data_IF_415729289657
#
_entry.id   IF_415729289657
#
_cell.length_a   1.000
_cell.length_b   1.000
_cell.length_c   1.000
_cell.angle_alpha   90.00
_cell.angle_beta   90.00
_cell.angle_gamma   90.00
#
_symmetry.space_group_name_H-M   'P 1'
#
loop_
_entity.id
_entity.type
_entity.pdbx_description
1 polymer ?
#
# COMPACT_ATOMS: atom_id res chain seq x y z
N UNK A 1 11.21 -0.95 -4.18
CA UNK A 1 10.42 -1.56 -5.59
C UNK A 1 10.16 0.07 -6.15
N UNK A 2 9.87 -0.19 -7.75
CA UNK A 2 9.56 0.71 -8.77
C UNK A 2 8.28 0.57 -9.30
N UNK A 3 7.76 2.07 -9.29
CA UNK A 3 6.31 2.28 -9.04
C UNK A 3 6.07 2.99 -10.52
N UNK A 4 4.73 1.78 -11.51
CA UNK A 4 4.62 2.57 -13.37
C UNK A 4 3.42 3.61 -12.67
N UNK A 5 4.07 5.01 -12.32
CA UNK A 5 2.75 6.02 -12.40
C UNK A 5 2.18 6.85 -13.97
N UNK A 6 1.74 7.12 -13.66
CA UNK A 6 0.10 7.94 -14.51
C UNK A 6 0.86 9.46 -14.58
N UNK A 7 1.56 10.16 -15.36
CA UNK A 7 1.83 11.36 -15.65
C UNK A 7 0.84 12.13 -16.35
N UNK A 8 -0.06 11.48 -17.60
CA UNK A 8 -1.09 11.85 -17.84
C UNK A 8 -1.87 10.94 -18.12
N UNK A 9 -3.34 10.77 -17.66
CA UNK A 9 -4.06 9.78 -17.27
C UNK A 9 -5.02 9.28 -18.36
N UNK A 10 -5.29 8.23 -18.31
CA UNK A 10 -5.85 7.66 -19.56
C UNK A 10 -6.90 8.36 -20.33
N UNK A 11 -6.75 8.42 -21.46
CA UNK A 11 -7.72 9.37 -22.79
C UNK A 11 -8.03 9.13 -24.20
N UNK A 12 -9.26 9.11 -24.69
CA UNK A 12 -9.37 8.68 -25.97
C UNK A 12 -9.19 9.63 -26.76
N UNK A 13 -8.39 9.85 -27.77
CA UNK A 13 -7.89 10.99 -28.67
C UNK A 13 -8.51 11.03 -30.04
N UNK A 14 -8.86 11.76 -31.26
CA UNK A 14 -9.14 11.41 -32.29
C UNK A 14 -7.59 11.70 -32.67
N UNK A 15 -7.95 10.95 -34.03
CA UNK A 15 -6.52 11.21 -35.01
C UNK A 15 -6.53 11.71 -35.66
N UNK A 16 -5.78 12.94 -36.44
CA UNK A 16 -6.31 14.14 -37.09
C UNK A 16 -5.86 13.66 -38.44
N UNK A 17 -7.43 14.13 -39.13
CA UNK A 17 -7.83 13.81 -40.44
C UNK A 17 -8.16 12.72 -40.85
N UNK A 18 -8.77 11.67 -39.61
CA UNK A 18 -9.46 10.31 -40.35
C UNK A 18 -10.92 10.49 -38.83
N UNK A 19 -11.86 9.72 -39.31
CA UNK A 19 -12.57 9.14 -37.97
C UNK A 19 -12.01 8.17 -37.15
N UNK A 20 -10.94 7.93 -36.84
CA UNK A 20 -10.38 7.19 -35.93
C UNK A 20 -9.85 7.72 -34.71
N UNK A 21 -10.17 7.21 -33.70
CA UNK A 21 -9.41 7.41 -32.36
C UNK A 21 -8.90 6.24 -31.47
N UNK A 22 -7.48 6.38 -30.92
CA UNK A 22 -7.12 6.31 -30.04
C UNK A 22 -6.81 6.04 -28.48
N UNK A 23 -6.41 5.19 -27.51
CA UNK A 23 -6.40 5.53 -26.19
C UNK A 23 -4.98 6.33 -26.16
N UNK A 24 -4.43 7.07 -25.51
CA UNK A 24 -3.43 8.31 -25.15
C UNK A 24 -2.85 8.19 -23.54
N UNK A 25 -1.98 7.51 -23.49
CA UNK A 25 -1.73 8.17 -21.37
C UNK A 25 0.11 8.31 -21.51
N UNK A 26 0.30 8.78 -20.48
CA UNK A 26 1.82 8.98 -20.41
C UNK A 26 1.91 8.59 -19.06
N UNK A 27 3.40 7.51 -19.00
CA UNK A 27 3.88 6.76 -17.54
C UNK A 27 4.92 7.48 -17.61
N UNK A 28 5.23 6.89 -16.01
CA UNK A 28 6.92 7.13 -15.37
C UNK A 28 6.86 5.60 -14.48
N UNK A 29 7.81 5.67 -14.23
CA UNK A 29 8.54 4.41 -13.45
C UNK A 29 9.76 5.08 -12.95
N UNK A 30 9.15 5.15 -11.01
CA UNK A 30 9.71 5.51 -10.04
C UNK A 30 10.02 5.19 -8.86
N UNK A 31 10.80 5.43 -7.94
CA UNK A 31 10.58 4.95 -6.58
C UNK A 31 9.29 5.18 -5.97
N UNK A 32 9.37 4.62 -4.71
CA UNK A 32 7.78 5.20 -4.14
C UNK A 32 7.79 6.39 -3.53
N UNK A 33 9.13 7.28 -3.72
CA UNK A 33 9.43 8.77 -3.13
C UNK A 33 9.01 9.29 -4.22
N UNK A 34 9.01 8.78 -6.08
CA UNK A 34 9.48 9.65 -7.16
C UNK A 34 10.75 10.20 -7.04
N UNK A 35 11.61 10.43 -6.24
CA UNK A 35 12.74 10.99 -6.72
C UNK A 35 14.08 9.92 -7.52
N UNK A 36 13.87 9.08 -8.25
CA UNK A 36 14.41 8.43 -8.74
C UNK A 36 13.71 7.43 -10.04
N UNK A 37 14.08 7.85 -11.32
CA UNK A 37 13.54 6.67 -12.08
C UNK A 37 14.18 5.16 -12.44
N UNK A 38 13.35 4.45 -12.86
CA UNK A 38 13.92 2.99 -13.21
C UNK A 38 15.12 3.10 -14.03
N UNK A 39 16.46 2.36 -13.29
CA UNK A 39 17.65 2.74 -14.65
C UNK A 39 18.37 1.44 -14.83
N UNK A 40 17.30 0.44 -15.37
CA UNK A 40 17.43 -0.71 -16.40
C UNK A 40 16.40 -0.37 -17.96
N UNK A 41 16.85 -1.22 -18.59
CA UNK A 41 15.74 -1.50 -19.72
C UNK A 41 14.59 -2.70 -19.43
N UNK A 42 13.20 -2.48 -19.73
CA UNK A 42 12.24 -3.53 -19.05
C UNK A 42 11.12 -3.04 -20.73
N UNK A 43 11.05 -4.60 -20.77
CA UNK A 43 9.79 -4.85 -21.98
C UNK A 43 8.25 -4.73 -21.22
N UNK A 44 7.30 -3.55 -21.05
CA UNK A 44 6.36 -3.91 -20.45
C UNK A 44 4.84 -4.19 -21.16
N UNK A 45 4.19 -4.92 -20.94
CA UNK A 45 2.71 -5.46 -21.66
C UNK A 45 2.11 -3.97 -21.27
N UNK A 46 1.24 -3.01 -22.40
CA UNK A 46 0.20 -2.36 -22.38
C UNK A 46 -0.91 -2.81 -22.77
N UNK A 47 -1.79 -3.11 -22.08
CA UNK A 47 -3.64 -3.64 -21.91
C UNK A 47 -4.18 -2.50 -21.70
N UNK A 48 -5.42 -2.72 -23.19
CA UNK A 48 -6.59 -1.99 -23.06
C UNK A 48 -7.65 -2.90 -22.11
N UNK A 49 -8.33 -2.88 -21.35
CA UNK A 49 -9.11 -3.88 -20.70
C UNK A 49 -10.33 -3.09 -20.96
N UNK A 50 -11.48 -4.12 -21.50
CA UNK A 50 -13.22 -3.79 -21.36
C UNK A 50 -13.55 -4.55 -19.71
N UNK A 51 -14.12 -3.36 -19.48
CA UNK A 51 -14.69 -3.51 -17.72
C UNK A 51 -16.29 -4.19 -18.51
N UNK A 52 -16.60 -5.36 -17.53
CA UNK A 52 -17.90 -5.90 -18.30
C UNK A 52 -18.50 -6.69 -16.51
N UNK A 53 -19.86 -6.91 -16.59
CA UNK A 53 -20.16 -7.86 -15.78
C UNK A 53 -19.68 -8.78 -15.18
N UNK A 54 -19.17 -9.67 -16.26
CA UNK A 54 -18.71 -11.16 -16.81
C UNK A 54 -17.04 -11.18 -15.86
N UNK A 55 -16.32 -9.29 -15.53
CA UNK A 55 -14.56 -9.28 -15.59
C UNK A 55 -14.12 -8.41 -16.65
N UNK A 56 -13.10 -8.22 -16.03
CA UNK A 56 -12.09 -7.59 -17.25
C UNK A 56 -11.33 -8.24 -18.41
N UNK A 57 -11.44 -7.85 -19.58
CA UNK A 57 -11.12 -8.99 -20.73
C UNK A 57 -10.19 -7.83 -21.54
N UNK A 58 -9.03 -8.25 -22.07
CA UNK A 58 -8.02 -7.56 -23.06
C UNK A 58 -8.69 -7.32 -24.23
N UNK A 59 -9.22 -5.97 -24.72
CA UNK A 59 -9.80 -5.99 -25.80
C UNK A 59 -8.60 -5.54 -26.42
N UNK A 60 -7.62 -4.91 -26.25
CA UNK A 60 -6.13 -4.75 -27.30
C UNK A 60 -4.67 -4.82 -26.04
N UNK A 61 -3.81 -5.36 -26.73
CA UNK A 61 -2.57 -5.55 -26.09
C UNK A 61 -1.44 -4.60 -26.78
N UNK A 62 -0.10 -4.23 -26.49
CA UNK A 62 1.08 -4.38 -26.92
C UNK A 62 2.00 -4.18 -25.53
N UNK A 63 2.89 -4.93 -26.65
CA UNK A 63 4.58 -4.48 -25.60
C UNK A 63 5.35 -2.72 -25.90
N UNK A 64 5.77 -2.33 -25.05
CA UNK A 64 6.22 -1.19 -25.03
C UNK A 64 7.54 -1.24 -24.28
N UNK A 65 9.04 -0.29 -24.92
CA UNK A 65 10.02 -0.63 -24.66
C UNK A 65 10.14 0.47 -23.38
N UNK A 66 10.41 0.38 -22.44
CA UNK A 66 11.13 1.41 -21.28
C UNK A 66 12.57 1.10 -21.93
N UNK A 67 13.17 2.25 -21.92
CA UNK A 67 14.61 2.68 -21.90
C UNK A 67 15.28 3.31 -21.06
N UNK A 68 16.72 2.66 -20.08
CA UNK A 68 17.39 3.52 -18.73
C UNK A 68 17.58 5.10 -19.32
N UNK A 69 17.32 5.49 -18.53
CA UNK A 69 17.75 7.29 -18.76
C UNK A 69 16.37 7.53 -19.26
N UNK A 70 14.98 7.13 -19.72
CA UNK A 70 13.51 7.47 -20.20
C UNK A 70 13.11 8.23 -18.52
N UNK A 71 12.47 9.39 -18.81
CA UNK A 71 11.80 10.16 -17.27
C UNK A 71 10.22 9.89 -17.78
N UNK A 72 9.69 9.49 -19.33
CA UNK A 72 8.55 9.15 -18.95
C UNK A 72 8.44 8.54 -20.25
N UNK A 73 7.01 7.68 -20.62
CA UNK A 73 7.16 6.73 -21.30
C UNK A 73 5.55 7.11 -22.26
N UNK A 74 5.24 7.21 -23.65
CA UNK A 74 4.05 7.83 -23.69
C UNK A 74 3.45 6.81 -24.66
N UNK A 75 2.11 6.09 -23.99
CA UNK A 75 1.46 4.79 -24.88
C UNK A 75 0.36 5.43 -25.45
N UNK A 76 0.60 4.32 -26.33
CA UNK A 76 -0.74 4.59 -27.31
C UNK A 76 -1.56 3.31 -27.96
N UNK A 77 -2.92 2.93 -27.66
CA UNK A 77 -3.19 1.84 -28.08
C UNK A 77 -4.72 2.12 -29.29
N UNK A 78 -4.90 1.27 -30.17
CA UNK A 78 -5.95 1.77 -31.40
C UNK A 78 -7.08 1.25 -30.16
N UNK A 79 -7.71 1.56 -30.61
CA UNK A 79 -9.34 1.62 -30.24
C UNK A 79 -9.99 0.08 -31.07
N UNK A 80 -10.18 -0.79 -30.71
CA UNK A 80 -11.23 -1.40 -31.41
C UNK A 80 -12.59 -1.14 -31.92
N UNK A 81 -12.49 -1.60 -33.82
CA UNK A 81 -13.18 -0.81 -34.59
C UNK A 81 -14.77 -1.33 -34.25
N UNK A 82 -14.80 -2.65 -33.27
CA UNK A 82 -16.28 -2.67 -32.96
C UNK A 82 -17.13 -1.99 -31.76
N UNK A 83 -18.02 -1.19 -31.84
CA UNK A 83 -19.05 -0.65 -31.00
C UNK A 83 -18.75 -1.10 -29.86
N UNK A 84 -17.81 -0.77 -28.53
CA UNK A 84 -17.68 -1.12 -27.55
C UNK A 84 -19.03 -0.17 -26.55
N UNK A 85 -19.73 -0.95 -26.60
CA UNK A 85 -21.29 -0.50 -26.30
C UNK A 85 -21.03 -0.41 -24.78
N UNK A 86 -21.31 0.14 -23.74
CA UNK A 86 -21.62 0.52 -22.60
C UNK A 86 -20.54 -0.04 -21.94
N UNK A 87 -19.40 -0.53 -21.99
CA UNK A 87 -18.51 -0.92 -21.59
C UNK A 87 -17.66 0.12 -20.64
N UNK A 88 -17.19 -0.15 -19.46
CA UNK A 88 -15.92 0.84 -18.91
C UNK A 88 -14.51 0.00 -19.10
N UNK A 89 -13.91 0.96 -19.82
CA UNK A 89 -12.62 1.05 -20.34
C UNK A 89 -11.79 0.74 -19.62
N UNK A 90 -10.42 0.33 -18.90
CA UNK A 90 -9.16 0.57 -18.10
C UNK A 90 -7.94 -0.18 -18.91
N UNK A 91 -7.08 0.90 -18.73
CA UNK A 91 -5.98 0.41 -18.79
C UNK A 91 -4.73 0.09 -17.72
N UNK A 92 -4.33 -1.47 -18.09
CA UNK A 92 -3.27 -2.08 -17.15
C UNK A 92 -2.09 -2.02 -18.06
N UNK A 93 -0.66 -1.69 -17.05
CA UNK A 93 0.45 -1.41 -17.37
C UNK A 93 1.19 -2.09 -16.55
N UNK A 94 1.82 -3.31 -16.81
CA UNK A 94 2.97 -3.92 -15.81
C UNK A 94 3.95 -4.72 -16.85
N UNK A 95 4.98 -5.16 -16.31
CA UNK A 95 6.03 -6.07 -16.56
C UNK A 95 5.26 -7.08 -17.12
N UNK A 96 4.58 -7.92 -17.34
CA UNK A 96 3.82 -9.57 -17.14
C UNK A 96 2.23 -9.83 -17.63
N UNK A 97 2.25 -9.54 -19.34
CA UNK A 97 1.30 -9.85 -20.17
C UNK A 97 -0.05 -10.39 -19.41
N UNK A 98 -1.31 -10.36 -19.44
CA UNK A 98 -2.24 -10.51 -19.22
C UNK A 98 -2.26 -11.30 -17.25
N UNK A 99 -1.34 -10.93 -16.39
CA UNK A 99 -1.59 -11.39 -15.07
C UNK A 99 -2.88 -10.29 -14.56
N UNK A 100 -3.49 -11.01 -13.74
CA UNK A 100 -4.62 -9.81 -13.07
C UNK A 100 -4.07 -9.04 -11.57
N UNK A 101 -2.69 -9.59 -11.08
CA UNK A 101 -2.88 -8.74 -10.06
C UNK A 101 -0.32 -8.81 -10.44
N UNK A 102 -0.13 -8.04 -9.12
CA UNK A 102 1.18 -8.64 -8.84
C UNK A 102 1.39 -9.97 -7.87
N UNK A 103 2.43 -10.10 -7.77
CA UNK A 103 2.99 -11.11 -6.36
C UNK A 103 4.72 -10.80 -5.92
N UNK A 104 4.32 -10.40 -4.86
CA UNK A 104 5.31 -10.07 -4.01
C UNK A 104 6.60 -10.37 -3.86
N UNK A 105 7.02 -12.23 -4.25
CA UNK A 105 7.79 -13.06 -4.46
C UNK A 105 8.47 -12.77 -6.18
N UNK A 106 7.58 -12.34 -6.56
CA UNK A 106 7.86 -12.73 -8.19
C UNK A 106 8.37 -10.97 -8.23
N UNK A 107 7.97 -10.04 -7.43
CA UNK A 107 9.14 -8.48 -7.74
C UNK A 107 10.27 -8.66 -6.77
N UNK A 108 10.79 -9.85 -6.30
CA UNK A 108 11.75 -10.14 -5.61
C UNK A 108 12.79 -10.98 -6.56
N UNK A 109 12.32 -11.56 -8.11
CA UNK A 109 13.31 -11.83 -8.76
C UNK A 109 13.65 -11.38 -9.86
N UNK A 110 15.25 -11.64 -10.39
CA UNK A 110 15.92 -10.83 -10.94
C UNK A 110 14.84 -10.29 -12.28
N UNK A 111 14.66 -11.08 -12.26
CA UNK A 111 13.89 -10.81 -14.16
C UNK A 111 12.70 -9.93 -14.09
N UNK A 112 12.17 -9.82 -12.73
CA UNK A 112 11.09 -8.73 -12.90
C UNK A 112 11.21 -7.09 -12.80
N UNK A 113 12.70 -7.07 -11.87
CA UNK A 113 13.35 -5.91 -11.83
C UNK A 113 12.65 -4.88 -10.96
N UNK A 114 11.89 -5.97 -9.82
CA UNK A 114 10.58 -4.87 -8.56
C UNK A 114 9.59 -3.76 -9.04
N UNK A 115 9.44 -4.27 -10.76
CA UNK A 115 8.34 -3.21 -11.27
C UNK A 115 6.63 -3.07 -10.96
N UNK A 116 6.24 -2.96 -9.75
CA UNK A 116 4.96 -2.87 -9.55
C UNK A 116 3.74 -2.11 -10.85
N UNK A 117 3.06 -3.07 -11.34
CA UNK A 117 2.07 -3.18 -12.56
C UNK A 117 0.97 -1.77 -11.56
N UNK A 118 0.36 -0.93 -12.81
CA UNK A 118 -0.84 0.16 -12.54
C UNK A 118 -1.64 -0.29 -13.57
N UNK A 119 -3.07 -0.27 -13.10
CA UNK A 119 -4.30 -0.62 -13.42
C UNK A 119 -5.13 1.45 -13.08
N UNK A 120 -5.90 1.77 -14.44
CA UNK A 120 -6.32 3.20 -14.56
C UNK A 120 -7.65 2.50 -13.60
N UNK A 121 -8.41 4.03 -13.42
CA UNK A 121 -9.79 3.87 -13.19
C UNK A 121 -10.39 3.63 -14.36
N UNK A 122 -11.35 2.69 -14.36
CA UNK A 122 -12.36 2.83 -15.43
C UNK A 122 -12.95 3.99 -15.78
N UNK A 123 -12.86 4.36 -17.41
CA UNK A 123 -13.33 5.58 -18.05
C UNK A 123 -14.11 5.13 -19.34
N UNK A 124 -14.51 6.34 -19.94
CA UNK A 124 -15.56 6.27 -20.99
C UNK A 124 -14.35 7.29 -22.44
N UNK A 125 -14.98 7.30 -23.27
CA UNK A 125 -14.81 8.16 -24.66
C UNK A 125 -14.70 9.52 -24.00
N UNK A 126 -15.40 10.29 -23.13
CA UNK A 126 -16.41 10.76 -23.02
C UNK A 126 -15.64 12.04 -21.41
N UNK A 127 -14.80 10.82 -21.13
CA UNK A 127 -14.65 11.04 -19.41
C UNK A 127 -13.33 11.09 -19.31
N UNK A 128 -12.15 11.85 -18.50
CA UNK A 128 -11.52 11.71 -18.23
C UNK A 128 -11.45 10.85 -17.08
N UNK A 129 -10.16 10.40 -17.06
CA UNK A 129 -10.01 9.94 -15.55
C UNK A 129 -8.91 10.28 -14.56
N UNK A 130 -9.43 10.17 -13.27
CA UNK A 130 -9.00 11.04 -11.80
C UNK A 130 -7.68 10.60 -11.72
N UNK A 131 -6.31 11.05 -11.37
CA UNK A 131 -5.54 10.81 -10.78
C UNK A 131 -5.04 9.79 -10.09
N UNK A 132 -5.75 8.22 -10.53
CA UNK A 132 -5.67 7.45 -9.42
C UNK A 132 -5.14 6.18 -9.88
N UNK A 133 -4.49 5.43 -9.23
CA UNK A 133 -3.88 4.47 -9.77
C UNK A 133 -4.58 3.11 -8.37
N UNK A 134 -4.73 1.69 -9.41
CA UNK A 134 -5.15 0.59 -8.42
C UNK A 134 -3.86 0.01 -8.86
N UNK A 135 -3.11 -0.85 -7.57
CA UNK A 135 -2.71 -1.82 -7.02
C UNK A 135 -3.17 -3.04 -6.76
N UNK A 136 -2.66 -4.26 -7.36
CA UNK A 136 -3.48 -5.53 -7.11
C UNK A 136 -1.91 -6.38 -6.60
N UNK A 137 -2.38 -6.64 -5.30
CA UNK A 137 -1.14 -8.21 -4.84
C UNK A 137 -1.41 -9.10 -4.28
N UNK A 138 -1.56 -10.22 -4.99
CA UNK A 138 -2.22 -11.79 -4.61
C UNK A 138 -0.74 -11.97 -3.65
N UNK A 139 -1.55 -12.47 -2.32
CA UNK A 139 -1.50 -13.03 -1.01
C UNK A 139 -0.97 -14.03 -1.57
N UNK A 140 0.03 -15.27 -0.54
CA UNK A 140 0.29 -16.61 -0.73
C UNK A 140 -0.65 -17.42 -0.40
N UNK A 141 -1.89 -16.70 -0.14
CA UNK A 141 -3.04 -17.31 0.26
C UNK A 141 -4.15 -17.48 -1.00
N UNK A 142 -3.89 -16.65 -2.33
CA UNK A 142 -5.24 -16.55 -2.85
C UNK A 142 -5.92 -15.49 -3.09
N UNK A 143 -6.21 -14.64 -1.62
CA UNK A 143 -6.48 -13.52 -1.59
C UNK A 143 -6.11 -12.35 -2.34
N UNK A 144 -6.80 -11.25 -3.18
CA UNK A 144 -5.77 -10.33 -3.88
C UNK A 144 -6.33 -9.08 -3.01
N UNK A 145 -5.28 -8.65 -2.66
CA UNK A 145 -5.48 -6.82 -2.24
C UNK A 145 -5.20 -5.81 -3.47
N UNK A 146 -6.79 -5.18 -3.05
CA UNK A 146 -6.84 -3.90 -4.29
C UNK A 146 -6.57 -2.98 -3.60
N UNK A 147 -5.70 -2.10 -3.36
CA UNK A 147 -5.53 -0.60 -3.19
C UNK A 147 -5.41 0.40 -4.43
N UNK A 148 -6.49 1.67 -4.15
CA UNK A 148 -6.62 2.97 -4.57
C UNK A 148 -5.15 3.55 -4.06
N UNK A 149 -4.08 4.49 -4.88
CA UNK A 149 -3.33 4.99 -4.48
C UNK A 149 -3.87 6.88 -5.55
N UNK A 150 -3.49 7.76 -4.84
CA UNK A 150 -3.45 8.72 -6.02
C UNK A 150 -2.26 9.00 -6.35
N UNK A 151 -2.01 9.85 -7.50
CA UNK A 151 -0.83 9.75 -8.50
C UNK A 151 -0.21 11.19 -8.08
N UNK A 152 -1.20 12.10 -7.13
CA UNK A 152 -0.40 13.57 -6.96
C UNK A 152 0.67 13.21 -6.05
N UNK A 153 0.76 14.64 -5.29
CA UNK A 153 1.71 15.09 -4.81
C UNK A 153 1.78 14.97 -3.35
N UNK A 154 0.73 14.11 -3.51
CA UNK A 154 0.30 13.76 -1.27
C UNK A 154 0.93 12.51 -0.77
N UNK A 155 1.96 12.96 0.17
CA UNK A 155 2.40 12.02 1.01
C UNK A 155 1.47 11.06 1.23
N UNK A 156 0.62 11.09 1.83
CA UNK A 156 -0.57 10.12 2.52
C UNK A 156 -1.37 9.44 1.88
N UNK A 157 -1.63 10.43 0.56
CA UNK A 157 -2.46 8.84 -0.57
C UNK A 157 -1.97 8.28 -1.54
N UNK A 158 0.22 7.94 -0.70
CA UNK A 158 0.57 6.85 -1.69
C UNK A 158 0.51 5.94 -1.20
N UNK A 159 0.89 4.69 -1.74
CA UNK A 159 1.55 3.43 -1.35
C UNK A 159 2.89 3.35 -1.32
N UNK A 160 3.48 2.98 -0.37
CA UNK A 160 4.92 2.65 0.26
C UNK A 160 5.92 1.66 0.38
N UNK A 161 6.71 1.36 0.84
CA UNK A 161 7.43 -0.01 0.20
C UNK A 161 7.29 -0.58 1.56
N UNK A 162 7.10 -0.04 2.56
CA UNK A 162 7.29 -0.75 3.39
C UNK A 162 5.73 -1.57 4.12
N UNK A 163 5.03 -0.79 3.44
CA UNK A 163 3.22 -1.26 3.67
C UNK A 163 3.04 -2.21 2.60
N UNK A 164 3.64 -2.28 1.94
CA UNK A 164 3.42 -3.47 0.57
C UNK A 164 4.32 -4.75 1.12
N UNK A 165 5.43 -4.68 1.26
CA UNK A 165 6.24 -5.46 2.21
C UNK A 165 6.03 -6.37 3.20
N UNK A 166 5.31 -5.27 4.58
CA UNK A 166 5.00 -5.63 5.78
C UNK A 166 3.39 -6.78 4.93
N UNK A 167 2.35 -6.14 4.64
CA UNK A 167 1.02 -6.85 4.23
C UNK A 167 1.27 -8.37 3.23
N UNK A 168 2.42 -8.59 2.16
CA UNK A 168 2.68 -9.28 2.04
C UNK A 168 3.09 -10.41 3.04
N UNK A 169 4.01 -10.26 4.03
CA UNK A 169 4.06 -11.00 5.11
C UNK A 169 3.28 -11.33 6.19
N UNK A 170 2.37 -10.70 5.78
CA UNK A 170 1.55 -10.62 7.10
C UNK A 170 0.31 -11.68 6.88
N UNK A 171 0.53 -12.43 6.02
CA UNK A 171 -0.28 -14.01 5.46
C UNK A 171 0.34 -14.91 6.62
N UNK A 172 1.61 -14.48 6.81
CA UNK A 172 2.01 -15.86 7.62
C UNK A 172 1.68 -15.41 9.30
N UNK A 173 0.51 -14.95 9.58
CA UNK A 173 0.08 -14.61 10.88
C UNK A 173 -0.94 -15.98 10.94
N UNK A 174 -1.02 -16.91 9.97
CA UNK A 174 -2.24 -17.24 10.06
C UNK A 174 -1.42 -19.01 10.47
N UNK A 175 -0.01 -19.13 10.25
CA UNK A 175 0.83 -20.33 11.17
C UNK A 175 1.11 -19.70 12.32
N UNK A 176 0.75 -19.86 13.59
CA UNK A 176 1.41 -19.35 14.97
C UNK A 176 3.20 -19.60 15.27
N UNK A 177 3.40 -21.18 14.22
CA UNK A 177 4.96 -20.68 14.09
C UNK A 177 5.72 -19.60 13.56
N UNK A 178 5.43 -19.28 12.72
CA UNK A 178 5.96 -18.24 12.07
C UNK A 178 6.83 -17.26 12.66
N UNK A 179 7.69 -16.55 12.26
CA UNK A 179 8.54 -15.26 13.06
C UNK A 179 7.59 -14.11 13.17
N UNK A 180 6.85 -13.72 12.54
CA UNK A 180 5.92 -12.31 12.20
C UNK A 180 4.88 -12.70 13.43
N UNK A 181 4.29 -14.62 13.18
CA UNK A 181 3.24 -14.69 14.56
C UNK A 181 3.63 -14.58 15.79
N UNK A 182 4.82 -15.45 15.97
CA UNK A 182 5.47 -15.04 17.14
C UNK A 182 5.77 -13.76 17.69
N UNK A 183 5.71 -12.69 16.97
CA UNK A 183 6.07 -11.18 17.13
C UNK A 183 5.01 -10.69 16.92
N UNK A 184 4.40 -10.36 16.80
CA UNK A 184 2.79 -9.66 16.47
C UNK A 184 1.50 -10.76 17.49
N UNK A 185 1.77 -11.55 17.45
CA UNK A 185 0.62 -12.16 18.48
C UNK A 185 1.25 -13.19 19.56
N UNK A 186 1.76 -13.14 20.44
CA UNK A 186 2.92 -13.71 21.28
C UNK A 186 2.51 -14.61 22.41
N UNK A 187 1.33 -14.44 22.60
CA UNK A 187 -0.18 -15.43 23.10
C UNK A 187 -1.40 -15.61 22.21
N UNK A 188 -1.97 -16.66 22.42
CA UNK A 188 -3.02 -16.50 21.54
C UNK A 188 -4.22 -15.92 21.62
N UNK A 189 -4.73 -15.22 20.86
CA UNK A 189 -5.46 -13.73 20.76
C UNK A 189 -6.82 -13.81 21.45
N UNK A 190 -7.01 -13.56 22.36
CA UNK A 190 -8.52 -13.47 22.67
C UNK A 190 -9.12 -13.02 21.36
N UNK A 191 -10.84 -13.33 21.21
CA UNK A 191 -11.33 -12.74 20.02
C UNK A 191 -12.59 -11.22 20.72
N UNK A 192 -12.69 -10.15 20.28
CA UNK A 192 -12.25 -9.94 19.39
C UNK A 192 -10.81 -9.44 19.77
N UNK A 193 -9.76 -9.59 18.61
CA UNK A 193 -8.59 -9.08 18.56
C UNK A 193 -8.82 -7.29 17.83
N UNK A 194 -8.26 -6.55 18.71
CA UNK A 194 -8.44 -4.86 17.97
C UNK A 194 -6.78 -4.69 17.91
N UNK A 195 -6.87 -3.96 16.75
CA UNK A 195 -5.77 -3.68 15.71
C UNK A 195 -6.21 -1.94 15.19
N UNK A 196 -5.01 -1.57 15.88
CA UNK A 196 -5.25 0.27 15.25
C UNK A 196 -4.30 0.21 14.75
N UNK A 197 -4.44 1.19 13.49
CA UNK A 197 -3.47 1.03 12.00
C UNK A 197 -2.90 2.99 12.68
N UNK A 198 -1.66 3.61 12.89
CA UNK A 198 -1.43 4.58 12.55
C UNK A 198 -1.04 4.96 11.10
N UNK A 199 -1.25 6.03 10.88
CA UNK A 199 -0.72 6.77 9.55
C UNK A 199 -0.83 5.91 8.41
N UNK A 200 -2.21 5.20 8.27
CA UNK A 200 -2.32 4.27 7.38
C UNK A 200 -2.74 5.02 6.10
N UNK A 201 -2.69 6.20 5.53
CA UNK A 201 -2.30 6.48 4.09
C UNK A 201 -3.83 5.69 3.61
N UNK A 202 -3.54 5.02 2.46
CA UNK A 202 -3.63 4.46 1.77
C UNK A 202 -4.83 3.17 2.58
N UNK A 203 -4.30 2.79 3.29
CA UNK A 203 -4.95 1.62 4.28
C UNK A 203 -4.38 -0.48 4.05
N UNK A 204 -3.02 -0.34 3.01
CA UNK A 204 -3.11 -1.20 3.12
C UNK A 204 -2.72 -2.70 3.92
N UNK A 205 -1.89 -2.22 4.93
CA UNK A 205 -1.74 -3.06 6.21
C UNK A 205 -3.09 -3.56 6.69
N UNK A 206 -3.83 -2.83 6.98
CA UNK A 206 -5.14 -3.00 8.05
C UNK A 206 -6.16 -3.78 7.15
N UNK A 207 -6.23 -2.87 6.33
CA UNK A 207 -7.15 -3.61 5.46
C UNK A 207 -6.63 -5.41 5.26
N UNK A 208 -5.83 -5.48 4.90
CA UNK A 208 -4.83 -6.74 4.48
C UNK A 208 -5.45 -7.53 5.88
N UNK A 209 -5.14 -6.98 7.30
CA UNK A 209 -5.12 -7.31 8.40
C UNK A 209 -6.60 -8.03 8.54
N UNK A 210 -7.44 -7.09 8.27
CA UNK A 210 -9.38 -7.16 8.72
C UNK A 210 -9.61 -8.28 7.54
N UNK A 211 -8.53 -8.64 6.36
CA UNK A 211 -9.45 -9.89 5.36
C UNK A 211 -8.94 -11.16 5.98
N UNK A 212 -7.44 -10.97 6.62
CA UNK A 212 -6.43 -12.59 7.33
C UNK A 212 -6.78 -12.51 8.12
N UNK A 213 -7.70 -12.06 9.26
CA UNK A 213 -8.03 -12.59 10.42
C UNK A 213 -9.31 -11.85 10.86
N UNK A 214 -10.59 -13.19 10.26
CA UNK A 214 -11.84 -12.89 10.27
C UNK A 214 -12.79 -12.23 11.75
N UNK A 215 -11.97 -12.31 12.66
CA UNK A 215 -12.79 -11.88 13.80
C UNK A 215 -11.59 -10.75 14.95
N UNK A 216 -10.75 -10.19 13.59
CA UNK A 216 -10.19 -9.01 13.96
C UNK A 216 -11.25 -7.60 14.08
N UNK A 217 -10.97 -6.34 14.75
CA UNK A 217 -11.57 -5.25 14.97
C UNK A 217 -10.22 -4.04 14.38
N UNK A 218 -10.46 -3.96 13.38
CA UNK A 218 -9.80 -3.34 12.58
C UNK A 218 -9.82 -1.57 12.64
N UNK A 219 -8.90 -0.54 13.15
CA UNK A 219 -9.03 0.56 13.13
C UNK A 219 -8.16 1.30 12.41
N UNK A 220 -8.34 1.81 11.37
CA UNK A 220 -7.34 2.99 10.61
C UNK A 220 -7.16 4.17 10.95
N UNK A 221 -6.42 4.69 11.19
CA UNK A 221 -6.15 6.12 11.48
C UNK A 221 -5.11 6.80 10.87
N UNK A 222 -5.11 8.07 10.74
CA UNK A 222 -4.39 9.08 9.94
C UNK A 222 -5.50 10.66 10.02
N UNK A 223 -4.78 11.59 9.56
CA UNK A 223 -4.81 13.36 9.39
C UNK A 223 -5.79 12.79 8.63
N UNK A 224 -7.28 14.06 8.53
CA UNK A 224 -8.13 14.07 7.77
C UNK A 224 -8.28 13.76 6.47
N UNK A 225 -6.81 14.17 5.94
CA UNK A 225 -6.59 14.48 4.28
C UNK A 225 -6.40 12.83 4.09
N UNK A 226 -6.05 12.03 4.30
CA UNK A 226 -6.24 11.04 4.22
C UNK A 226 -7.63 9.61 4.21
N UNK A 227 -8.49 10.56 4.61
CA UNK A 227 -10.03 9.92 5.23
C UNK A 227 -10.55 9.34 3.71
N UNK A 228 -10.59 10.23 2.55
CA UNK A 228 -11.41 9.98 1.22
C UNK A 228 -10.72 8.71 0.49
N UNK A 229 -9.00 8.74 0.09
CA UNK A 229 -8.62 7.59 0.02
C UNK A 229 -8.84 5.96 0.82
N UNK A 230 -8.51 6.34 2.39
CA UNK A 230 -8.36 5.32 3.23
C UNK A 230 -10.34 4.32 3.12
N UNK A 231 -10.75 5.31 2.76
CA UNK A 231 -12.66 5.34 2.93
C UNK A 231 -12.63 4.70 1.92
N UNK A 232 -12.66 4.78 0.44
CA UNK A 232 -12.68 4.45 -0.46
C UNK A 232 -12.13 2.97 -0.77
N UNK A 233 -10.88 2.56 -0.06
CA UNK A 233 -10.69 1.55 0.07
C UNK A 233 -11.11 0.70 0.78
N UNK A 234 -11.44 0.84 1.58
CA UNK A 234 -12.01 0.25 3.33
C UNK A 234 -13.84 -0.16 2.36
N UNK A 235 -14.61 1.23 1.98
CA UNK A 235 -15.39 0.47 1.05
C UNK A 235 -15.55 -0.71 -0.44
N UNK A 236 -14.41 -0.60 -1.01
CA UNK A 236 -13.86 -1.77 -1.86
C UNK A 236 -13.71 -2.96 -1.23
N UNK A 237 -12.74 -3.32 -0.08
CA UNK A 237 -12.73 -4.46 0.93
C UNK A 237 -14.39 -4.95 1.37
N UNK A 238 -14.86 -4.16 2.10
CA UNK A 238 -15.95 -4.58 2.36
C UNK A 238 -17.17 -4.86 1.72
N UNK A 239 -17.18 -4.57 0.32
CA UNK A 239 -17.87 -5.35 -0.78
C UNK A 239 -18.30 -6.58 -0.81
N UNK A 240 -17.12 -7.44 -0.74
CA UNK A 240 -17.13 -8.82 -0.63
C UNK A 240 -17.22 -9.25 0.33
N UNK A 241 -16.92 -9.11 1.86
CA UNK A 241 -17.00 -9.69 3.05
C UNK A 241 -17.24 -8.59 4.05
N UNK A 242 -18.12 -9.22 5.35
CA UNK A 242 -18.46 -8.26 6.29
C UNK A 242 -16.61 -8.33 7.73
N UNK A 243 -16.32 -7.48 6.48
CA UNK A 243 -15.24 -7.05 7.50
C UNK A 243 -15.40 -5.69 8.65
N UNK A 244 -14.81 -6.39 10.15
CA UNK A 244 -14.97 -4.97 11.10
C UNK A 244 -14.04 -3.94 10.81
N UNK A 245 -14.12 -3.06 10.58
CA UNK A 245 -12.81 -2.31 9.51
C UNK A 245 -13.69 -1.08 9.51
N UNK A 246 -12.52 0.47 10.06
CA UNK A 246 -13.53 1.20 10.40
C UNK A 246 -12.20 2.63 9.82
N UNK A 247 -12.54 4.02 9.42
CA UNK A 247 -11.21 4.80 9.68
C UNK A 247 -11.41 5.95 10.65
N UNK A 248 -10.86 6.55 11.45
CA UNK A 248 -11.10 7.83 12.48
C UNK A 248 -10.06 8.01 12.00
N UNK A 249 -10.32 9.52 11.46
CA UNK A 249 -9.06 11.39 11.80
C UNK A 249 -8.12 10.54 13.16
N UNK A 250 -7.02 11.11 12.83
CA UNK A 250 -6.05 11.09 14.72
C UNK A 250 -5.26 11.84 14.27
N UNK A 251 -4.85 12.85 14.84
CA UNK A 251 -3.75 13.77 15.11
C UNK A 251 -2.91 13.75 15.66
N UNK A 252 -1.45 13.36 15.61
CA UNK A 252 -0.46 12.36 17.06
C UNK A 252 -0.34 13.99 17.90
N UNK A 253 -0.66 15.22 16.98
CA UNK A 253 -0.27 16.71 18.04
C UNK A 253 -1.39 16.98 18.75
N UNK A 254 -2.65 16.35 18.97
CA UNK A 254 -3.73 16.36 19.45
C UNK A 254 -3.81 15.38 20.65
N UNK A 255 -4.93 15.95 21.69
CA UNK A 255 -4.86 15.10 22.89
C UNK A 255 -5.64 13.50 22.33
N UNK A 256 -5.05 12.28 22.64
CA UNK A 256 -5.74 11.38 22.18
C UNK A 256 -6.88 10.77 22.86
N UNK A 257 -7.26 11.60 24.51
CA UNK A 257 -8.83 11.45 24.49
C UNK A 257 -9.68 11.78 24.16
N UNK A 258 -9.57 12.21 23.47
CA UNK A 258 -10.37 13.32 22.94
C UNK A 258 -10.52 12.93 21.56
N UNK A 259 -9.92 12.81 21.32
CA UNK A 259 -10.17 12.32 19.85
C UNK A 259 -10.72 10.52 19.31
N UNK A 260 -10.00 9.18 20.41
CA UNK A 260 -10.54 8.31 19.80
C UNK A 260 -12.04 8.02 20.96
N UNK A 261 -12.48 7.21 20.73
CA UNK A 261 -13.94 6.71 21.47
C UNK A 261 -13.57 6.10 23.14
N UNK A 262 -14.66 6.62 24.10
CA UNK A 262 -14.08 6.09 25.04
C UNK A 262 -13.68 5.22 25.67
N UNK A 263 -12.50 5.24 25.92
CA UNK A 263 -11.29 3.41 26.00
C UNK A 263 -12.47 2.31 27.14
N UNK A 264 -13.56 1.91 26.24
CA UNK A 264 -13.65 0.67 27.12
C UNK A 264 -13.31 -1.01 26.33
N UNK A 265 -12.66 -0.82 26.01
CA UNK A 265 -11.52 -1.49 25.10
C UNK A 265 -10.47 -1.79 24.49
N UNK A 266 -9.67 -2.28 25.39
CA UNK A 266 -8.03 -2.61 24.97
C UNK A 266 -7.59 -2.80 23.67
N UNK A 267 -7.00 -1.91 23.11
CA UNK A 267 -6.04 -2.52 21.52
C UNK A 267 -4.94 -3.48 22.23
N UNK A 268 -5.06 -4.70 21.10
CA UNK A 268 -4.24 -5.15 21.34
C UNK A 268 -2.74 -5.70 20.61
N UNK A 269 -3.01 -4.43 19.05
CA UNK A 269 -1.82 -4.64 18.41
C UNK A 269 -2.18 -3.04 18.15
N UNK A 270 -1.10 -2.31 17.80
CA UNK A 270 -0.71 -1.11 17.15
C UNK A 270 0.33 -1.20 16.04
N UNK A 271 -0.10 -1.16 14.76
CA UNK A 271 0.64 -1.45 13.89
C UNK A 271 0.77 0.56 12.85
N UNK A 272 2.38 0.63 12.67
CA UNK A 272 2.31 1.43 11.28
C UNK A 272 3.20 1.20 10.47
N UNK A 273 3.11 1.79 9.27
CA UNK A 273 3.76 1.58 7.82
C UNK A 273 4.77 2.85 7.42
N UNK A 274 5.86 3.22 7.38
CA UNK A 274 6.43 3.82 6.95
C UNK A 274 6.21 5.42 7.40
N UNK A 275 5.99 5.34 8.74
CA UNK A 275 5.73 6.55 9.83
C UNK A 275 6.68 7.03 10.37
N UNK A 276 7.76 6.98 9.96
CA UNK A 276 9.03 7.24 10.95
C UNK A 276 9.87 8.60 10.14
N UNK A 277 9.40 8.73 8.44
CA UNK A 277 10.20 9.26 7.88
C UNK A 277 10.50 10.83 7.97
N UNK A 278 10.11 11.51 9.04
CA UNK A 278 9.82 12.82 9.12
C UNK A 278 10.39 13.23 10.84
N UNK A 279 11.60 13.27 11.23
CA UNK A 279 12.02 13.01 13.16
C UNK A 279 11.40 13.94 13.08
N UNK A 280 10.88 15.06 12.92
CA UNK A 280 9.92 15.94 13.69
C UNK A 280 8.31 15.79 14.38
N UNK A 281 8.10 14.54 13.61
CA UNK A 281 6.76 13.98 13.83
C UNK A 281 7.07 12.75 15.17
N UNK A 282 8.06 12.42 15.06
CA UNK A 282 8.53 11.41 16.11
C UNK A 282 7.96 11.42 17.61
N UNK A 283 8.57 12.70 18.35
CA UNK A 283 7.95 12.55 19.55
C UNK A 283 6.45 12.60 19.68
N UNK A 284 5.78 13.01 18.44
CA UNK A 284 4.34 13.17 18.62
C UNK A 284 4.05 11.47 18.84
N UNK A 285 3.94 10.81 17.74
CA UNK A 285 4.45 9.39 16.93
C UNK A 285 4.35 8.47 18.63
N UNK A 286 5.62 8.81 19.08
CA UNK A 286 5.77 8.16 20.43
C UNK A 286 4.91 8.62 21.59
N UNK A 287 4.50 9.84 21.91
CA UNK A 287 3.80 10.10 23.04
C UNK A 287 2.11 9.52 22.72
N UNK A 288 1.83 9.52 21.25
CA UNK A 288 0.66 8.51 20.93
C UNK A 288 0.69 7.59 21.42
N UNK A 289 1.93 6.08 21.41
CA UNK A 289 2.26 5.41 21.71
C UNK A 289 2.21 4.76 22.78
N UNK A 290 2.39 6.08 23.92
CA UNK A 290 2.70 5.87 25.28
C UNK A 290 1.38 6.14 25.85
N UNK A 291 0.47 6.29 25.46
CA UNK A 291 -1.33 7.17 25.68
C UNK A 291 -2.03 5.74 25.42
N UNK A 292 -1.54 5.03 24.36
CA UNK A 292 -2.15 3.62 24.04
C UNK A 292 -1.84 2.85 25.09
N UNK A 293 -0.47 2.64 25.43
CA UNK A 293 -0.17 1.34 26.15
C UNK A 293 -0.13 1.91 27.74
N UNK A 294 -0.32 2.81 28.35
CA UNK A 294 -1.24 3.42 29.64
C UNK A 294 -2.77 2.87 29.54
N UNK A 295 -3.38 3.00 28.50
CA UNK A 295 -4.65 2.65 28.54
C UNK A 295 -4.98 0.68 27.92
N UNK A 296 -3.99 -0.07 27.73
CA UNK A 296 -3.69 -1.15 27.20
C UNK A 296 -2.07 -1.61 27.53
N UNK A 297 -2.03 -2.05 28.54
CA UNK A 297 -0.63 -2.40 28.97
C UNK A 297 0.21 -3.66 28.40
N UNK A 298 -1.10 -4.34 27.97
CA UNK A 298 -0.22 -5.99 27.12
C UNK A 298 0.35 -5.71 25.66
N UNK A 299 -0.22 -3.87 25.50
CA UNK A 299 -0.15 -4.05 23.75
C UNK A 299 1.22 -4.04 23.15
N UNK A 300 0.53 -4.55 21.57
CA UNK A 300 2.42 -5.23 20.72
C UNK A 300 1.96 -3.66 20.22
N UNK A 301 3.23 -3.10 19.75
CA UNK A 301 3.79 -2.27 19.02
C UNK A 301 4.53 -2.15 17.83
N UNK A 302 4.00 -2.60 16.31
CA UNK A 302 5.04 -2.57 15.72
C UNK A 302 4.62 -1.62 14.32
N UNK A 303 5.86 -1.61 13.70
CA UNK A 303 7.04 -0.41 12.93
C UNK A 303 7.45 -0.72 12.29
N UNK A 304 7.20 -0.96 11.15
CA UNK A 304 7.57 -0.97 9.79
C UNK A 304 8.15 -0.51 8.98
N UNK A 305 9.21 0.02 8.90
CA UNK A 305 10.24 1.34 7.97
C UNK A 305 10.83 1.01 7.17
N UNK A 306 11.35 1.42 5.88
CA UNK A 306 12.33 1.92 5.29
C UNK A 306 12.88 2.86 5.38
N UNK A 307 14.04 2.80 6.36
CA UNK A 307 14.88 3.85 6.53
C UNK A 307 15.69 4.25 5.49
N UNK A 308 15.86 6.21 5.05
CA UNK A 308 16.01 6.46 3.90
C UNK A 308 17.46 7.81 4.51
N UNK A 309 17.26 7.69 5.94
CA UNK A 309 18.08 9.20 6.12
C UNK A 309 18.33 8.75 7.92
N UNK A 310 19.44 8.80 8.16
CA UNK A 310 19.80 8.53 9.32
C UNK A 310 19.29 9.66 10.18
N UNK A 311 18.55 10.83 10.16
CA UNK A 311 17.93 11.52 11.25
C UNK A 311 16.32 10.49 11.72
N UNK A 312 15.89 9.53 11.05
CA UNK A 312 14.96 8.72 11.20
C UNK A 312 15.85 7.86 12.91
N UNK A 313 16.72 7.82 13.15
CA UNK A 313 17.01 6.67 14.54
C UNK A 313 16.60 7.79 15.63
N UNK A 314 16.15 9.08 15.55
CA UNK A 314 15.70 9.49 16.57
C UNK A 314 14.58 9.18 17.68
N UNK A 315 13.80 7.82 16.43
CA UNK A 315 13.02 7.47 16.74
C UNK A 315 13.05 6.39 17.95
N UNK A 316 14.09 5.64 17.30
CA UNK A 316 14.51 4.25 18.46
C UNK A 316 14.98 5.14 20.10
N UNK A 317 15.62 6.16 19.81
CA UNK A 317 16.41 7.00 21.55
C UNK A 317 15.16 7.61 21.88
N UNK A 318 13.73 8.00 21.12
CA UNK A 318 12.81 8.36 21.88
C UNK A 318 11.76 7.06 22.61
N UNK A 319 11.66 5.76 21.78
CA UNK A 319 10.88 4.85 21.91
C UNK A 319 12.03 4.54 23.30
N UNK A 320 12.98 3.82 23.24
CA UNK A 320 13.95 3.99 24.33
C UNK A 320 13.62 4.52 25.91
N UNK A 321 13.70 5.85 25.39
CA UNK A 321 13.20 6.92 26.80
C UNK A 321 11.47 6.72 27.14
N UNK A 322 10.48 6.25 26.20
CA UNK A 322 9.67 6.10 26.66
C UNK A 322 9.17 4.96 27.26
N UNK A 323 10.45 3.81 27.47
CA UNK A 323 10.16 2.59 28.52
C UNK A 323 9.33 1.47 27.10
N UNK A 324 9.60 1.57 25.82
CA UNK A 324 9.43 0.59 25.12
C UNK A 324 10.94 -0.40 24.78
N UNK A 325 10.71 -1.41 24.84
CA UNK A 325 11.95 -2.35 24.53
C UNK A 325 11.34 -3.50 23.28
N UNK A 326 12.17 -3.34 22.18
CA UNK A 326 12.45 -3.88 21.53
C UNK A 326 12.48 -5.63 21.49
N UNK A 327 11.31 -6.37 21.04
CA UNK A 327 11.06 -8.10 21.05
C UNK A 327 11.70 -8.64 20.03
N UNK A 328 11.41 -7.95 18.56
CA UNK A 328 11.84 -8.58 17.72
C UNK A 328 12.31 -7.33 16.78
N UNK A 329 12.67 -7.77 15.69
CA UNK A 329 13.44 -7.09 14.64
C UNK A 329 13.16 -7.66 13.19
N UNK A 330 12.25 -7.79 12.38
CA UNK A 330 11.97 -9.14 11.03
C UNK A 330 12.56 -7.99 9.71
N UNK A 331 13.00 -8.73 9.06
CA UNK A 331 13.54 -8.22 7.70
C UNK A 331 13.04 -8.49 6.75
N UNK A 332 12.78 -7.63 5.70
CA UNK A 332 11.60 -8.09 4.80
C UNK A 332 12.80 -7.27 3.61
N UNK A 333 13.40 -8.18 2.39
CA UNK A 333 14.11 -7.74 1.76
C UNK A 333 13.25 -7.26 0.40
N UNK A 334 13.39 -5.87 -0.30
CA UNK A 334 13.28 -4.84 -1.57
C UNK A 334 13.61 -5.56 -2.56
N UNK A 335 13.44 -5.84 -4.33
CA UNK A 335 13.88 -6.02 -5.61
C UNK A 335 15.40 -5.14 -5.54
N UNK A 336 15.66 -4.20 -4.82
CA UNK A 336 16.64 -3.17 -5.06
C UNK A 336 16.58 -3.03 -6.52
N UNK A 337 18.35 -2.30 -6.94
CA UNK A 337 17.98 -1.78 -8.23
C UNK A 337 19.04 -2.71 -8.76
N UNK A 338 20.46 -2.83 -7.88
CA UNK A 338 21.49 -3.91 -8.03
C UNK A 338 21.61 -5.36 -8.03
N UNK A 339 20.84 -5.14 -6.49
CA UNK A 339 20.38 -6.81 -6.31
C UNK A 339 19.38 -6.48 -5.21
N UNK A 340 18.60 -7.99 -4.85
CA UNK A 340 17.46 -8.00 -3.77
C UNK A 340 18.34 -8.26 -2.48
N UNK A 341 17.64 -6.66 -1.69
CA UNK A 341 18.05 -6.93 -0.23
C UNK A 341 18.68 -5.39 -0.13
N UNK A 342 19.17 -4.57 -1.46
CA UNK A 342 20.15 -3.64 -1.24
C UNK A 342 19.33 -2.67 -0.28
N UNK A 343 18.02 -2.64 -0.59
CA UNK A 343 17.07 -1.99 0.53
C UNK A 343 15.94 -3.06 1.14
N UNK A 344 15.26 -2.69 2.38
CA UNK A 344 15.21 -3.66 3.10
C UNK A 344 13.54 -2.69 4.18
N UNK A 345 12.78 -3.46 4.11
CA UNK A 345 11.98 -2.74 5.23
C UNK A 345 11.74 -3.84 6.39
N UNK A 346 12.25 -3.09 7.85
CA UNK A 346 12.21 -3.42 9.07
C UNK A 346 11.44 -3.50 9.90
N UNK A 347 11.09 -4.23 10.31
CA UNK A 347 9.79 -4.85 11.66
C UNK A 347 10.10 -4.80 12.70
N UNK A 348 10.04 -3.70 13.17
CA UNK A 348 10.31 -3.57 14.42
C UNK A 348 8.70 -3.69 15.78
N UNK A 349 9.01 -4.92 16.42
CA UNK A 349 7.93 -5.24 17.04
C UNK A 349 8.67 -4.33 18.82
N UNK A 350 7.80 -3.91 19.50
CA UNK A 350 7.70 -3.35 20.64
C UNK A 350 7.34 -3.52 21.78
N UNK A 351 7.24 -3.48 23.20
CA UNK A 351 6.24 -3.80 24.52
C UNK A 351 6.84 -2.64 25.00
N UNK A 352 6.25 -2.21 25.98
CA UNK A 352 6.23 -0.96 27.11
C UNK A 352 6.64 -1.80 28.48
N UNK A 353 7.76 -1.56 29.09
CA UNK A 353 7.71 -1.88 30.11
C UNK A 353 7.06 -1.39 31.50
N UNK A 354 6.29 -2.00 32.16
CA UNK A 354 5.20 -1.65 32.88
C UNK A 354 6.22 -1.41 34.00
N UNK A 355 6.48 -0.30 35.00
CA UNK A 355 7.57 -0.04 35.80
C UNK A 355 7.25 -1.10 37.12
N UNK A 356 7.90 -1.84 37.69
CA UNK A 356 8.02 -2.60 38.87
C UNK A 356 7.42 -2.36 39.85
N UNK A 357 6.23 -1.73 40.54
CA UNK A 357 5.37 -1.43 41.25
C UNK A 357 5.62 -1.86 43.06
#
# INVERSE_FOLDING_TARGET
MRYIRFLKTPRIVPEKGTSRSHLHCLITITSDLGDSFLPYDIQLAAELLACTNAGEHVAVWKTVQWTSGMRSLPITLPLPNSQLPSSLLRIKIGPEPKKPHDEYAALLEREAQGVVSAWSPPFTPHVDTVKLVERRFKLPNELTISIWEETGESIARHLWDAGIALSCQLTDLKDPNTDIARALLPTPPTFPLHILELGTGCGMVGITLAQILPNAKVLLTDLPLAQDIAQRNIDQATQAQSLSLGFLALDWDVDLASQLPPASVPVDLVIAADCTYNPDSSPSLVRTLVRLAESSPNIIVAIAMKMRHSSEQVFFGLMQRAGFVEMANLKFPLPGDVQVGEEMVHLHVYRKLVPDT
#
